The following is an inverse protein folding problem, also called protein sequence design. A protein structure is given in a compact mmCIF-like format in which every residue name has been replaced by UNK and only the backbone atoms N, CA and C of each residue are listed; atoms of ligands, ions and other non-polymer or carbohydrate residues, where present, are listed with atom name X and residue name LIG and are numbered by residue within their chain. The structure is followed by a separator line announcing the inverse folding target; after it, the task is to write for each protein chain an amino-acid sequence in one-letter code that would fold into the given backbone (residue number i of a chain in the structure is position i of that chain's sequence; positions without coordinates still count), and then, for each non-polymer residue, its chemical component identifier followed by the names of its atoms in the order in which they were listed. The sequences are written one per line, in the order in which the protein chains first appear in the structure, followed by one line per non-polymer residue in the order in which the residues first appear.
data_IF_849613989809
#
_entry.id   IF_849613989809
#
_cell.length_a   1.000
_cell.length_b   1.000
_cell.length_c   1.000
_cell.angle_alpha   90.00
_cell.angle_beta   90.00
_cell.angle_gamma   90.00
#
_symmetry.space_group_name_H-M   'P 1'
#
loop_
_entity.id
_entity.type
_entity.pdbx_description
1 polymer ?
#
# COMPACT_ATOMS: atom_id res chain seq x y z
N UNK A 1 -32.30 -17.71 -31.89
CA UNK A 1 -33.87 -17.89 -30.93
C UNK A 1 -34.38 -18.67 -30.42
N UNK A 2 -34.18 -19.75 -29.58
CA UNK A 2 -35.13 -20.35 -28.64
C UNK A 2 -35.26 -19.68 -26.69
N UNK A 3 -36.55 -19.66 -26.46
CA UNK A 3 -36.91 -19.10 -25.50
C UNK A 3 -37.41 -19.64 -24.26
N UNK A 4 -36.79 -19.45 -23.08
CA UNK A 4 -36.80 -19.49 -21.33
C UNK A 4 -36.96 -20.71 -21.04
N UNK A 5 -36.58 -21.00 -19.93
CA UNK A 5 -37.48 -20.35 -18.44
C UNK A 5 -36.17 -20.13 -17.39
N UNK A 6 -37.29 -19.29 -16.69
CA UNK A 6 -36.76 -18.71 -15.43
C UNK A 6 -37.89 -20.01 -13.83
N UNK A 7 -36.85 -19.78 -13.05
CA UNK A 7 -37.73 -20.16 -11.93
C UNK A 7 -36.92 -20.51 -10.82
N UNK A 8 -36.43 -19.54 -10.06
CA UNK A 8 -37.16 -19.69 -8.48
C UNK A 8 -36.53 -20.79 -7.54
N UNK A 9 -35.68 -20.96 -6.45
CA UNK A 9 -35.32 -20.90 -5.27
C UNK A 9 -34.54 -20.53 -4.37
N UNK A 10 -35.79 -19.69 -3.53
CA UNK A 10 -35.97 -19.06 -2.44
C UNK A 10 -35.59 -19.80 -1.36
N UNK A 11 -33.96 -20.13 -0.86
CA UNK A 11 -33.95 -20.98 0.62
C UNK A 11 -33.97 -20.08 2.06
N UNK A 12 -35.38 -19.57 2.46
CA UNK A 12 -35.13 -18.89 3.58
C UNK A 12 -35.25 -20.10 4.77
N UNK A 13 -33.65 -19.98 5.29
CA UNK A 13 -33.87 -20.59 6.52
C UNK A 13 -33.98 -19.81 7.69
N UNK A 14 -35.00 -20.29 8.72
CA UNK A 14 -34.99 -19.45 9.62
C UNK A 14 -33.98 -20.18 11.01
N UNK A 15 -33.68 -19.99 11.75
CA UNK A 15 -33.83 -20.33 13.11
C UNK A 15 -35.31 -20.12 13.72
N UNK A 16 -35.67 -21.18 14.70
CA UNK A 16 -36.76 -21.24 15.26
C UNK A 16 -35.92 -20.64 16.76
N UNK A 17 -36.59 -19.99 17.29
CA UNK A 17 -37.23 -19.79 18.97
C UNK A 17 -36.29 -20.70 20.27
N UNK A 18 -36.38 -19.69 20.90
CA UNK A 18 -36.05 -21.17 22.56
C UNK A 18 -36.48 -19.47 23.13
N UNK A 19 -37.62 -19.34 24.39
CA UNK A 19 -37.76 -18.32 25.33
C UNK A 19 -37.25 -18.91 26.53
N UNK A 20 -36.58 -18.27 27.56
CA UNK A 20 -36.19 -18.98 28.50
C UNK A 20 -37.22 -17.60 29.41
N UNK A 21 -38.25 -18.43 29.83
CA UNK A 21 -39.03 -18.08 31.76
C UNK A 21 -37.67 -18.37 32.38
N UNK A 22 -37.30 -17.65 33.23
CA UNK A 22 -36.67 -18.35 34.31
C UNK A 22 -37.51 -17.16 35.43
N UNK A 23 -38.89 -17.20 36.05
CA UNK A 23 -39.11 -16.26 36.76
C UNK A 23 -38.10 -16.66 38.36
N UNK A 24 -37.44 -15.85 39.32
CA UNK A 24 -37.19 -15.64 40.57
C UNK A 24 -37.59 -15.03 40.94
N UNK A 25 -39.18 -14.38 41.34
CA UNK A 25 -39.15 -13.77 42.67
C UNK A 25 -38.82 -14.06 43.77
N UNK A 26 -37.59 -13.12 44.39
CA UNK A 26 -37.54 -12.66 45.71
C UNK A 26 -36.80 -11.23 45.36
N UNK A 27 -37.69 -9.97 46.37
CA UNK A 27 -37.50 -8.64 46.99
C UNK A 27 -38.52 -8.97 48.00
N UNK A 28 -38.48 -8.09 49.07
CA UNK A 28 -36.81 -7.29 49.75
C UNK A 28 -36.62 -7.48 50.86
N UNK A 29 -35.15 -6.91 51.42
CA UNK A 29 -35.15 -6.32 52.60
C UNK A 29 -34.20 -5.11 52.71
N UNK A 30 -35.13 -3.61 53.40
CA UNK A 30 -34.50 -2.34 53.32
C UNK A 30 -33.53 -2.75 54.42
N UNK A 31 -32.31 -2.30 54.56
CA UNK A 31 -31.38 -1.34 55.86
C UNK A 31 -30.90 -0.36 54.68
N UNK A 32 -31.45 0.73 55.89
CA UNK A 32 -31.15 1.84 55.59
C UNK A 32 -29.57 2.72 55.51
N UNK A 33 -28.64 3.08 54.02
CA UNK A 33 -27.89 3.77 54.89
C UNK A 33 -28.26 4.89 53.62
N UNK A 34 -28.32 5.84 53.30
CA UNK A 34 -28.62 7.39 52.81
C UNK A 34 -26.66 7.94 52.91
N UNK A 35 -26.18 7.18 52.48
CA UNK A 35 -24.60 7.78 51.73
C UNK A 35 -25.21 8.13 50.26
N UNK A 36 -25.18 9.65 50.28
CA UNK A 36 -26.04 10.21 48.51
C UNK A 36 -24.75 10.19 48.05
N UNK A 37 -24.42 8.94 47.18
CA UNK A 37 -23.61 8.98 45.75
C UNK A 37 -24.19 9.69 44.96
N UNK A 38 -23.75 10.43 44.35
CA UNK A 38 -24.13 11.65 43.47
C UNK A 38 -25.01 10.82 42.70
N UNK A 39 -26.30 10.82 41.58
CA UNK A 39 -26.55 10.48 40.48
C UNK A 39 -25.73 10.67 39.69
N UNK A 40 -24.95 9.95 39.18
CA UNK A 40 -24.15 9.99 37.83
C UNK A 40 -25.29 9.92 37.17
N UNK A 41 -25.65 11.46 36.30
CA UNK A 41 -26.32 11.18 35.71
C UNK A 41 -25.17 10.77 34.26
N UNK A 42 -25.25 9.30 33.88
CA UNK A 42 -25.48 8.81 32.57
C UNK A 42 -26.42 9.16 31.68
N UNK A 43 -26.05 10.20 31.35
CA UNK A 43 -27.08 11.04 30.32
C UNK A 43 -27.36 9.77 29.19
N UNK A 44 -28.58 9.03 29.06
CA UNK A 44 -28.83 8.18 28.06
C UNK A 44 -28.63 8.72 26.90
N UNK A 45 -27.62 8.57 26.78
CA UNK A 45 -26.90 9.03 24.79
C UNK A 45 -27.78 7.86 23.84
N UNK A 46 -28.56 8.35 22.91
CA UNK A 46 -28.99 7.88 22.29
C UNK A 46 -28.15 6.43 21.65
N UNK A 47 -28.06 5.28 21.86
CA UNK A 47 -27.51 4.18 21.18
C UNK A 47 -27.14 4.07 20.09
N UNK A 48 -27.72 4.99 19.45
CA UNK A 48 -27.62 4.78 17.73
C UNK A 48 -26.33 5.52 17.40
N UNK A 49 -25.75 6.72 17.99
CA UNK A 49 -25.03 7.58 17.80
C UNK A 49 -23.60 6.95 18.23
N UNK A 50 -23.70 6.52 19.08
CA UNK A 50 -22.60 5.17 19.31
C UNK A 50 -21.95 4.52 19.06
N UNK A 51 -23.18 3.57 17.83
CA UNK A 51 -23.24 2.46 17.24
C UNK A 51 -23.09 3.00 15.59
N UNK A 52 -23.42 3.81 15.09
CA UNK A 52 -22.62 4.26 14.13
C UNK A 52 -21.46 5.26 14.23
N UNK A 53 -21.19 5.88 15.44
CA UNK A 53 -19.55 6.88 15.07
C UNK A 53 -18.80 5.58 15.25
N UNK A 54 -19.05 4.45 16.32
CA UNK A 54 -17.71 3.20 16.45
C UNK A 54 -17.83 2.45 15.22
N UNK A 55 -18.76 2.18 14.57
CA UNK A 55 -18.87 1.13 13.26
C UNK A 55 -18.31 1.65 12.40
N UNK A 56 -18.35 2.97 12.15
CA UNK A 56 -17.47 3.93 11.35
C UNK A 56 -15.95 3.74 11.14
N UNK A 57 -15.64 4.05 12.13
CA UNK A 57 -14.19 4.57 12.55
C UNK A 57 -13.78 3.12 12.43
N UNK A 58 -13.62 1.94 13.06
CA UNK A 58 -13.32 0.47 13.08
C UNK A 58 -12.73 0.34 11.24
N UNK A 59 -14.44 0.26 10.64
CA UNK A 59 -14.70 0.49 9.08
C UNK A 59 -13.01 1.72 8.46
N UNK A 60 -12.96 2.79 9.03
CA UNK A 60 -12.01 3.20 8.66
C UNK A 60 -11.14 2.94 8.63
N UNK A 61 -10.28 2.45 10.11
CA UNK A 61 -9.12 0.90 10.15
C UNK A 61 -9.16 0.49 9.67
N UNK A 62 -10.09 -0.41 8.59
CA UNK A 62 -9.88 -1.81 8.17
C UNK A 62 -9.74 -0.91 6.90
N UNK A 63 -9.93 -0.09 6.35
CA UNK A 63 -10.00 0.53 5.06
C UNK A 63 -8.03 0.90 5.06
N UNK A 64 -7.96 1.48 6.08
CA UNK A 64 -6.48 1.88 5.99
C UNK A 64 -5.75 0.89 5.89
N UNK A 65 -5.76 -0.31 6.70
CA UNK A 65 -4.91 -1.18 6.29
C UNK A 65 -4.85 -2.00 5.42
N UNK A 66 -6.21 -2.22 4.62
CA UNK A 66 -6.20 -2.61 3.42
C UNK A 66 -5.08 -1.24 2.52
N UNK A 67 -5.68 0.02 2.43
CA UNK A 67 -4.43 1.01 1.75
C UNK A 67 -3.54 1.07 1.64
N UNK A 68 -2.65 0.30 2.98
CA UNK A 68 -1.34 0.21 3.03
C UNK A 68 -0.89 -0.61 1.65
N UNK A 69 -1.45 -1.45 1.02
CA UNK A 69 -0.77 -1.75 0.02
C UNK A 69 -0.44 -0.94 -1.15
N UNK A 70 -1.16 -0.04 -1.24
CA UNK A 70 -1.88 0.47 -2.84
C UNK A 70 -1.54 2.30 -2.85
N UNK A 71 -0.97 3.00 -3.06
CA UNK A 71 -0.69 4.48 -3.22
C UNK A 71 -2.10 5.59 -3.83
N UNK A 72 -2.88 4.74 -4.71
CA UNK A 72 -4.10 5.42 -5.04
C UNK A 72 -5.40 4.53 -3.76
N UNK A 73 -5.50 3.81 -3.63
CA UNK A 73 -6.05 3.40 -2.11
C UNK A 73 -6.08 4.05 -1.24
N UNK A 74 -4.65 4.34 -0.61
CA UNK A 74 -4.05 5.29 0.32
C UNK A 74 -4.44 6.71 0.02
N UNK A 75 -4.57 7.68 -0.88
CA UNK A 75 -5.28 8.57 -1.19
C UNK A 75 -6.82 8.94 -1.23
N UNK A 76 -7.16 7.59 -1.34
CA UNK A 76 -9.33 7.61 -1.52
C UNK A 76 -9.27 7.56 0.11
N UNK A 77 -8.66 6.66 1.24
CA UNK A 77 -8.95 6.41 2.18
C UNK A 77 -8.62 8.20 2.88
N UNK A 78 -7.38 8.78 2.45
CA UNK A 78 -7.24 10.38 3.06
C UNK A 78 -8.00 10.94 2.75
N UNK A 79 -8.80 11.02 1.66
CA UNK A 79 -9.82 12.09 1.30
C UNK A 79 -11.14 11.54 2.32
N UNK A 80 -11.34 10.16 2.78
CA UNK A 80 -12.71 10.06 3.30
C UNK A 80 -12.40 10.12 5.14
N UNK A 81 -11.25 10.06 5.18
CA UNK A 81 -10.94 9.83 6.98
C UNK A 81 -10.59 11.28 7.64
N UNK A 82 -10.24 12.45 6.74
CA UNK A 82 -10.94 13.73 7.16
C UNK A 82 -12.45 14.04 7.72
N UNK A 83 -12.63 13.52 6.58
CA UNK A 83 -14.27 13.29 7.31
C UNK A 83 -15.22 12.74 8.04
N UNK A 84 -14.68 11.47 8.32
CA UNK A 84 -14.95 10.88 9.72
C UNK A 84 -14.74 11.26 11.04
N UNK A 85 -12.91 11.25 10.71
CA UNK A 85 -12.62 12.19 11.85
C UNK A 85 -13.39 13.69 12.27
N UNK A 86 -13.31 14.69 11.70
CA UNK A 86 -14.34 15.69 12.04
C UNK A 86 -15.76 15.96 12.51
N UNK A 87 -16.64 14.35 12.04
CA UNK A 87 -17.78 13.71 12.30
C UNK A 87 -17.47 13.22 13.70
N UNK A 88 -16.68 12.68 14.21
CA UNK A 88 -15.95 11.66 15.55
C UNK A 88 -15.76 12.93 16.60
N UNK A 89 -15.05 13.80 16.03
CA UNK A 89 -14.73 14.97 16.91
C UNK A 89 -15.81 16.23 17.24
N UNK A 90 -16.43 16.65 16.35
CA UNK A 90 -18.17 16.82 16.35
C UNK A 90 -18.68 16.20 17.91
N UNK A 91 -18.99 14.79 17.08
CA UNK A 91 -20.21 14.18 18.10
C UNK A 91 -19.40 14.08 19.09
N UNK A 92 -18.12 13.69 19.63
CA UNK A 92 -17.26 13.84 20.83
C UNK A 92 -17.43 15.39 21.56
N UNK A 93 -17.30 16.51 21.29
CA UNK A 93 -17.31 17.89 21.38
C UNK A 93 -18.85 18.08 21.97
N UNK A 94 -19.61 17.59 21.30
CA UNK A 94 -21.12 17.70 21.72
C UNK A 94 -21.78 16.88 22.92
N UNK A 95 -20.63 16.47 23.60
CA UNK A 95 -21.15 14.93 24.55
C UNK A 95 -21.79 13.77 23.75
N UNK A 96 -22.07 13.86 22.63
CA UNK A 96 -22.69 12.49 21.83
C UNK A 96 -22.42 10.80 21.98
N UNK A 97 -21.24 11.35 22.70
CA UNK A 97 -20.53 9.83 22.47
C UNK A 97 -20.33 9.72 23.64
N UNK A 98 -20.47 8.42 24.09
CA UNK A 98 -20.16 7.40 24.91
C UNK A 98 -18.19 7.20 25.17
N UNK A 99 -18.16 7.64 27.05
CA UNK A 99 -16.88 7.75 27.39
C UNK A 99 -16.04 6.26 26.52
N UNK A 100 -16.82 5.29 26.69
CA UNK A 100 -15.90 3.79 25.61
C UNK A 100 -15.97 4.16 24.44
N UNK A 101 -16.84 5.00 23.24
CA UNK A 101 -16.84 5.53 22.20
C UNK A 101 -15.73 6.00 22.03
N UNK A 102 -15.59 7.31 22.90
CA UNK A 102 -14.59 7.99 22.99
C UNK A 102 -12.97 8.00 22.98
N UNK A 103 -12.76 6.34 23.97
CA UNK A 103 -11.79 5.80 24.09
C UNK A 103 -11.36 4.86 22.81
N UNK A 104 -12.05 4.53 21.82
CA UNK A 104 -12.05 3.96 20.42
C UNK A 104 -11.73 4.71 19.84
N UNK A 105 -12.63 5.96 19.34
CA UNK A 105 -11.66 7.24 18.21
C UNK A 105 -10.40 7.52 18.74
N UNK A 106 -10.42 7.34 20.09
CA UNK A 106 -8.79 7.75 20.59
C UNK A 106 -7.56 7.00 20.26
N UNK A 107 -8.15 5.86 19.83
CA UNK A 107 -7.16 4.52 19.95
C UNK A 107 -6.85 4.30 18.32
N UNK A 108 -8.06 4.91 17.51
CA UNK A 108 -7.88 4.23 16.10
C UNK A 108 -6.81 5.75 15.52
N UNK A 109 -7.13 6.37 16.02
CA UNK A 109 -6.39 7.79 15.46
C UNK A 109 -4.90 7.50 15.59
N UNK A 110 -5.14 7.49 17.36
CA UNK A 110 -3.63 7.02 17.60
C UNK A 110 -3.16 5.68 16.30
N UNK A 111 -3.54 4.59 16.41
CA UNK A 111 -2.61 3.74 15.89
C UNK A 111 -2.29 4.11 14.27
N UNK A 112 -3.29 4.54 13.63
CA UNK A 112 -3.49 5.23 12.21
C UNK A 112 -1.38 6.10 12.13
N UNK A 113 -2.14 7.08 13.18
CA UNK A 113 -1.04 7.85 13.58
C UNK A 113 0.59 7.38 13.56
N UNK A 114 0.39 6.31 14.34
CA UNK A 114 1.70 5.85 14.46
C UNK A 114 2.51 5.09 13.25
N UNK A 115 1.31 4.40 12.40
CA UNK A 115 1.65 3.40 11.61
C UNK A 115 2.08 4.00 9.89
N UNK A 116 1.58 5.61 10.25
CA UNK A 116 1.55 6.54 8.99
C UNK A 116 2.85 7.37 9.38
N UNK A 117 3.23 7.77 10.60
CA UNK A 117 4.41 8.45 10.72
C UNK A 117 5.65 7.40 10.72
N UNK A 118 5.80 5.72 11.12
CA UNK A 118 6.56 5.11 10.45
C UNK A 118 7.08 4.78 9.40
N UNK A 119 5.90 4.63 8.56
CA UNK A 119 5.90 4.60 6.85
C UNK A 119 6.41 5.93 5.97
N UNK A 120 6.59 6.95 6.89
CA UNK A 120 7.20 8.16 6.09
C UNK A 120 8.53 8.35 6.82
N UNK A 121 8.97 7.64 7.92
CA UNK A 121 10.38 7.44 8.02
C UNK A 121 10.79 6.86 7.62
N UNK A 122 10.51 5.14 7.07
CA UNK A 122 11.00 4.15 6.40
C UNK A 122 11.18 4.92 4.55
N UNK A 123 9.86 6.08 4.31
CA UNK A 123 9.99 6.27 3.35
C UNK A 123 11.26 7.28 2.55
N UNK A 124 11.64 8.18 3.99
CA UNK A 124 13.40 8.67 3.81
C UNK A 124 14.10 7.84 3.93
N UNK A 125 14.45 6.96 4.38
CA UNK A 125 15.26 5.98 4.79
C UNK A 125 15.79 5.49 3.60
N UNK A 126 14.35 4.69 2.94
CA UNK A 126 14.47 4.26 1.34
C UNK A 126 15.11 5.16 0.33
N UNK A 127 15.14 6.16 0.35
CA UNK A 127 15.23 7.44 -0.61
C UNK A 127 16.49 7.99 -0.41
N UNK A 128 16.99 8.01 1.35
CA UNK A 128 18.51 8.05 1.29
C UNK A 128 19.33 7.62 0.66
N UNK A 129 18.76 5.66 0.76
CA UNK A 129 19.69 4.94 0.20
C UNK A 129 19.97 4.78 -1.06
N UNK A 130 18.72 4.70 -1.90
CA UNK A 130 18.67 5.21 -3.24
C UNK A 130 19.58 6.28 -3.70
N UNK A 131 19.64 7.19 -3.19
CA UNK A 131 20.55 8.32 -3.13
C UNK A 131 21.97 8.22 -3.09
N UNK A 132 22.30 7.36 -1.74
CA UNK A 132 23.68 7.01 -2.00
C UNK A 132 24.06 5.60 -2.72
N UNK A 133 23.35 5.25 -2.91
CA UNK A 133 23.46 4.06 -4.13
C UNK A 133 24.11 4.86 -5.69
N UNK A 134 22.95 5.51 -5.80
CA UNK A 134 23.33 6.31 -7.10
C UNK A 134 24.62 7.27 -7.25
N UNK A 135 24.73 7.78 -6.05
CA UNK A 135 26.49 8.20 -5.90
C UNK A 135 27.14 7.61 -6.15
N UNK A 136 27.18 5.96 -5.35
CA UNK A 136 28.31 5.57 -5.34
C UNK A 136 28.02 4.96 -6.89
N UNK A 137 27.30 4.17 -7.73
CA UNK A 137 27.25 4.08 -8.62
C UNK A 137 27.85 4.62 -9.87
N UNK A 138 27.90 6.62 -9.62
CA UNK A 138 28.36 7.25 -10.39
C UNK A 138 29.47 7.58 -10.53
N UNK A 139 30.31 7.51 -9.23
CA UNK A 139 31.48 7.52 -9.09
C UNK A 139 32.06 6.43 -9.71
N UNK A 140 32.16 4.61 -9.37
CA UNK A 140 32.51 4.14 -9.99
C UNK A 140 32.48 3.98 -11.29
N UNK A 141 31.61 4.33 -11.88
CA UNK A 141 31.34 4.67 -13.58
C UNK A 141 32.60 5.55 -14.64
N UNK A 142 32.66 7.42 -13.09
CA UNK A 142 33.55 8.22 -13.77
C UNK A 142 35.11 7.22 -13.44
N UNK A 143 35.02 6.76 -12.63
CA UNK A 143 36.46 5.55 -11.75
C UNK A 143 37.11 4.72 -13.16
N UNK A 144 36.34 3.96 -13.56
CA UNK A 144 36.20 3.13 -14.61
C UNK A 144 36.01 3.97 -15.98
N UNK A 145 35.44 4.81 -16.13
CA UNK A 145 35.85 5.82 -17.40
C UNK A 145 37.43 6.46 -17.60
N UNK A 146 37.39 6.85 -16.57
CA UNK A 146 38.80 7.61 -16.88
C UNK A 146 40.22 6.33 -16.80
N UNK A 147 39.72 5.26 -16.24
CA UNK A 147 40.75 4.25 -16.53
C UNK A 147 40.87 4.04 -18.09
N UNK A 148 39.30 3.59 -18.43
CA UNK A 148 39.15 2.99 -19.86
C UNK A 148 40.14 4.25 -20.41
N UNK A 149 39.68 5.27 -20.52
CA UNK A 149 40.99 6.63 -21.58
C UNK A 149 42.22 6.40 -21.32
N UNK A 150 42.71 5.47 -20.15
CA UNK A 150 43.85 5.90 -19.68
C UNK A 150 44.87 4.27 -20.37
N UNK A 151 44.41 4.35 -21.51
CA UNK A 151 45.00 2.98 -22.11
C UNK A 151 46.15 3.17 -22.54
N UNK A 152 47.81 2.90 -21.75
CA UNK A 152 48.59 3.05 -22.31
C UNK A 152 49.15 2.60 -23.85
N UNK A 153 49.23 3.67 -24.45
CA UNK A 153 49.72 3.81 -25.85
C UNK A 153 51.24 3.22 -25.91
N UNK A 154 51.58 2.52 -25.71
CA UNK A 154 53.11 1.60 -25.87
C UNK A 154 53.23 0.22 -26.07
N UNK A 155 52.29 0.03 -26.85
CA UNK A 155 52.37 -1.11 -27.95
C UNK A 155 53.08 -0.80 -29.24
N UNK A 156 54.68 -0.72 -29.63
CA UNK A 156 55.63 0.03 -30.69
C UNK A 156 55.47 -1.48 -31.43
N UNK A 157 54.67 -1.18 -32.63
CA UNK A 157 54.86 -2.51 -33.67
C UNK A 157 56.51 -2.89 -33.88
N UNK A 158 57.09 -3.63 -33.88
CA UNK A 158 58.25 -3.18 -35.17
C UNK A 158 58.02 -3.29 -35.99
N UNK A 159 58.76 -2.48 -36.62
CA UNK A 159 58.55 -2.72 -38.01
C UNK A 159 58.95 -4.12 -38.97
N UNK A 160 58.49 -5.19 -39.50
CA UNK A 160 59.29 -5.95 -40.33
C UNK A 160 59.12 -6.20 -41.66
N UNK A 161 59.39 -6.02 -42.81
CA UNK A 161 59.23 -5.67 -43.95
C UNK A 161 58.55 -7.13 -44.61
N UNK A 162 57.35 -6.99 -45.78
CA UNK A 162 57.48 -7.19 -46.80
C UNK A 162 55.78 -7.17 -47.61
N UNK A 163 55.57 -7.13 -48.44
CA UNK A 163 54.06 -7.31 -48.97
C UNK A 163 53.74 -8.67 -49.56
N UNK A 164 52.82 -9.56 -49.40
CA UNK A 164 52.20 -10.11 -50.27
C UNK A 164 50.66 -9.53 -50.75
N UNK A 165 50.30 -9.46 -51.98
CA UNK A 165 48.73 -9.93 -52.66
C UNK A 165 47.57 -9.82 -51.63
N UNK A 166 46.74 -8.72 -52.33
CA UNK A 166 45.20 -9.01 -52.26
C UNK A 166 44.69 -10.19 -51.88
N UNK A 167 44.36 -10.11 -50.25
CA UNK A 167 43.49 -11.08 -49.92
C UNK A 167 42.44 -10.26 -48.79
N UNK A 168 41.12 -10.54 -48.61
CA UNK A 168 40.25 -9.52 -48.30
C UNK A 168 40.63 -9.44 -46.67
N UNK A 169 40.51 -8.15 -46.47
CA UNK A 169 40.97 -7.95 -44.99
C UNK A 169 39.58 -8.31 -44.07
N UNK A 170 39.42 -9.15 -43.13
CA UNK A 170 38.20 -8.93 -42.23
C UNK A 170 38.39 -7.83 -41.65
N UNK A 171 37.66 -7.17 -42.05
CA UNK A 171 37.07 -5.99 -41.25
C UNK A 171 37.32 -6.11 -39.53
N UNK A 172 37.80 -5.52 -38.61
CA UNK A 172 37.63 -5.50 -37.47
C UNK A 172 36.36 -5.32 -36.67
N UNK A 173 35.56 -6.33 -37.09
CA UNK A 173 34.10 -5.98 -36.56
C UNK A 173 33.81 -6.76 -35.24
N UNK A 174 34.77 -7.50 -34.53
CA UNK A 174 34.93 -8.13 -33.62
C UNK A 174 34.52 -7.07 -32.05
N UNK A 175 34.68 -6.18 -31.96
CA UNK A 175 34.44 -5.04 -30.85
C UNK A 175 32.62 -4.48 -30.97
N UNK A 176 32.17 -5.15 -32.29
CA UNK A 176 30.89 -4.13 -32.21
C UNK A 176 29.82 -5.91 -32.09
N UNK A 177 30.66 -7.08 -32.10
CA UNK A 177 29.64 -8.07 -32.51
C UNK A 177 29.30 -8.63 -31.12
N UNK A 178 29.58 -8.49 -29.99
CA UNK A 178 28.48 -9.39 -28.97
C UNK A 178 27.23 -8.29 -28.83
N UNK A 179 27.23 -6.90 -28.81
CA UNK A 179 25.79 -6.48 -28.98
C UNK A 179 24.99 -6.65 -30.52
N UNK A 180 25.62 -7.06 -31.18
CA UNK A 180 24.78 -7.35 -33.03
C UNK A 180 24.80 -8.43 -33.05
N UNK A 181 25.00 -9.41 -32.50
CA UNK A 181 24.49 -10.93 -32.26
C UNK A 181 23.45 -10.90 -31.01
N UNK A 182 23.57 -10.32 -30.16
CA UNK A 182 22.11 -10.42 -28.90
C UNK A 182 21.28 -9.54 -29.69
N UNK A 183 21.09 -8.66 -30.27
CA UNK A 183 20.33 -7.94 -31.05
C UNK A 183 19.84 -8.65 -32.31
N UNK A 184 20.62 -9.20 -33.51
CA UNK A 184 20.18 -10.07 -34.20
C UNK A 184 19.02 -11.14 -34.02
N UNK A 185 19.83 -12.16 -32.98
CA UNK A 185 19.03 -12.94 -32.26
C UNK A 185 18.06 -12.62 -31.42
N UNK A 186 17.25 -11.44 -30.78
CA UNK A 186 16.16 -11.23 -30.45
C UNK A 186 15.25 -10.56 -31.04
N UNK A 187 15.75 -9.56 -32.28
CA UNK A 187 15.27 -9.22 -33.51
C UNK A 187 15.55 -9.42 -34.80
N UNK A 188 14.98 -10.64 -34.77
CA UNK A 188 14.98 -11.34 -36.29
C UNK A 188 14.35 -10.86 -37.60
N UNK A 189 13.17 -9.53 -37.24
CA UNK A 189 13.29 -9.08 -38.62
C UNK A 189 12.50 -7.22 -37.89
N UNK A 190 13.64 -6.35 -38.11
CA UNK A 190 13.61 -5.14 -37.41
C UNK A 190 12.76 -4.12 -38.51
N UNK A 191 12.20 -4.59 -39.66
CA UNK A 191 12.20 -4.09 -40.63
C UNK A 191 10.81 -4.95 -40.91
N UNK A 192 9.10 -4.93 -40.50
CA UNK A 192 8.36 -5.32 -41.11
C UNK A 192 7.77 -5.29 -42.59
N UNK A 193 8.14 -6.44 -43.55
CA UNK A 193 8.39 -5.79 -44.95
C UNK A 193 6.68 -4.68 -45.08
N UNK A 194 6.75 -4.32 -46.14
CA UNK A 194 5.90 -3.55 -46.47
C UNK A 194 4.86 -4.04 -47.22
N UNK A 195 4.93 -5.32 -46.86
CA UNK A 195 3.49 -6.69 -47.76
C UNK A 195 2.24 -6.55 -47.52
N UNK A 196 1.90 -6.11 -46.55
CA UNK A 196 0.83 -5.61 -45.77
C UNK A 196 0.09 -4.41 -46.59
N UNK A 197 0.01 -4.15 -47.52
CA UNK A 197 -1.03 -3.06 -48.47
C UNK A 197 -1.99 -4.02 -49.34
#
# INVERSE_FOLDING_TARGET
MPRFPSSHTRTRTQPSSSPSLSHSALEPRPHKRPCASAPSFRARHPPSMDHDVRSELLDSERCFLRALGSNDEMKLFAASWGATLQRGTAAFEHGMLSEDTARVLHAVVQRIGAVAAVMHDWEGAAESIAQKMAAEARSRLTEQGDLAFSSPSNIRPTTSAAPPKSGHVPARDDLLAPYRRWFLEHFSFPYLTSADK
#
